data_IF_600616110737
#
_entry.id   IF_600616110737
#
_cell.length_a   1.000
_cell.length_b   1.000
_cell.length_c   1.000
_cell.angle_alpha   90.00
_cell.angle_beta   90.00
_cell.angle_gamma   90.00
#
_symmetry.space_group_name_H-M   'P 1'
#
loop_
_entity.id
_entity.type
_entity.pdbx_description
1 polymer ?
#
# COMPACT_ATOMS: atom_id res chain seq x y z
N UNK A 1 -22.58 -70.42 15.66
CA UNK A 1 -22.11 -70.79 14.75
C UNK A 1 -21.17 -69.88 14.22
N UNK A 2 -20.26 -69.58 14.87
CA UNK A 2 -18.69 -69.31 14.61
C UNK A 2 -18.20 -68.59 13.74
N UNK A 3 -17.59 -67.14 14.13
CA UNK A 3 -15.78 -67.35 14.12
C UNK A 3 -15.67 -67.65 13.07
N UNK A 4 -14.76 -66.51 11.82
CA UNK A 4 -13.11 -66.74 12.39
C UNK A 4 -12.63 -65.21 11.89
N UNK A 5 -11.70 -65.09 12.67
CA UNK A 5 -10.50 -63.67 12.53
C UNK A 5 -9.42 -64.31 11.78
N UNK A 6 -8.72 -63.91 10.44
CA UNK A 6 -7.28 -63.19 10.75
C UNK A 6 -6.82 -62.48 9.31
N UNK A 7 -5.28 -61.80 9.47
CA UNK A 7 -4.89 -61.18 8.89
C UNK A 7 -3.79 -61.10 7.84
N UNK A 8 -3.45 -59.79 7.53
CA UNK A 8 -1.64 -60.04 6.72
C UNK A 8 -1.40 -60.41 5.46
N UNK A 9 -1.42 -59.88 4.64
CA UNK A 9 -0.47 -60.45 3.42
C UNK A 9 -0.23 -58.75 2.87
N UNK A 10 0.94 -57.54 3.34
CA UNK A 10 2.73 -57.40 2.66
C UNK A 10 2.35 -57.43 1.76
N UNK A 11 2.36 -55.69 1.38
CA UNK A 11 3.02 -55.59 -0.15
C UNK A 11 4.25 -54.66 0.20
N UNK A 12 5.05 -54.67 0.17
CA UNK A 12 6.45 -54.21 0.12
C UNK A 12 6.56 -53.50 -1.34
N UNK A 13 6.75 -51.87 -1.59
CA UNK A 13 7.06 -51.43 -2.31
C UNK A 13 8.57 -50.81 -2.58
N UNK A 14 9.53 -50.99 -3.02
CA UNK A 14 10.77 -50.86 -2.98
C UNK A 14 10.86 -49.11 -3.71
N UNK A 15 11.74 -48.51 -2.80
CA UNK A 15 12.09 -47.31 -3.05
C UNK A 15 13.45 -46.75 -4.01
N UNK A 16 13.63 -46.16 -5.25
CA UNK A 16 14.94 -45.51 -4.87
C UNK A 16 16.09 -45.20 -4.91
N UNK A 17 17.14 -45.45 -4.11
CA UNK A 17 18.21 -45.23 -3.72
C UNK A 17 18.65 -44.01 -4.04
N UNK A 18 18.72 -43.13 -2.52
CA UNK A 18 19.35 -41.65 -2.65
C UNK A 18 21.01 -41.65 -2.29
N UNK A 19 21.39 -40.99 -2.29
CA UNK A 19 23.17 -41.00 -2.09
C UNK A 19 23.35 -40.45 -0.81
N UNK A 20 24.32 -40.49 0.23
CA UNK A 20 24.44 -40.04 1.48
C UNK A 20 24.62 -38.91 1.34
N UNK A 21 24.52 -37.54 2.40
CA UNK A 21 24.90 -36.25 2.35
C UNK A 21 26.52 -36.06 2.91
N UNK A 22 27.20 -35.38 2.51
CA UNK A 22 28.63 -35.17 2.85
C UNK A 22 28.58 -34.48 4.08
N UNK A 23 29.35 -34.31 5.08
CA UNK A 23 29.42 -33.36 5.95
C UNK A 23 30.57 -31.91 6.06
N UNK A 24 29.57 -30.99 6.10
CA UNK A 24 30.58 -29.63 6.15
C UNK A 24 31.22 -30.39 7.02
N UNK A 25 32.75 -29.23 6.86
CA UNK A 25 33.78 -29.03 8.14
C UNK A 25 33.11 -28.27 8.88
N UNK A 26 33.29 -28.02 10.19
CA UNK A 26 33.12 -27.30 11.38
C UNK A 26 34.59 -26.39 11.37
N UNK A 27 34.29 -25.04 10.68
CA UNK A 27 34.75 -23.73 10.75
C UNK A 27 35.39 -23.42 12.31
N UNK A 28 36.42 -23.51 12.92
CA UNK A 28 37.10 -23.30 14.24
C UNK A 28 37.41 -22.00 14.61
N UNK A 29 36.96 -21.57 15.55
CA UNK A 29 37.38 -20.11 16.16
C UNK A 29 39.10 -19.97 16.30
N UNK A 30 38.95 -18.45 16.13
CA UNK A 30 40.75 -18.20 15.87
C UNK A 30 40.90 -17.02 16.80
N UNK A 31 41.64 -16.37 17.53
CA UNK A 31 41.66 -15.24 18.22
C UNK A 31 42.74 -14.36 17.25
N UNK A 32 42.74 -13.01 17.37
CA UNK A 32 43.68 -12.14 16.79
C UNK A 32 44.50 -11.81 15.83
N UNK A 33 43.82 -10.49 15.27
CA UNK A 33 44.85 -9.53 15.06
C UNK A 33 44.40 -7.74 15.14
N UNK A 34 44.93 -7.33 15.33
CA UNK A 34 44.57 -5.55 15.18
C UNK A 34 43.78 -4.55 13.67
N UNK A 35 42.69 -4.41 13.83
CA UNK A 35 42.64 -3.13 12.14
C UNK A 35 43.11 -2.52 11.85
N UNK A 36 43.75 -2.76 10.92
CA UNK A 36 44.37 -1.10 9.79
C UNK A 36 43.21 -0.36 9.37
N UNK A 37 43.63 0.91 8.85
CA UNK A 37 42.55 1.78 8.71
C UNK A 37 42.16 1.68 6.93
N UNK A 38 41.22 2.05 7.25
CA UNK A 38 40.49 2.20 5.14
C UNK A 38 39.70 0.94 4.49
N UNK A 39 38.48 1.07 4.89
CA UNK A 39 37.56 0.84 3.79
C UNK A 39 36.27 1.31 4.12
N UNK A 40 35.35 2.15 3.51
CA UNK A 40 33.70 2.43 4.01
C UNK A 40 32.94 1.24 3.45
N UNK A 41 32.88 0.42 4.72
CA UNK A 41 31.42 -0.88 4.80
C UNK A 41 30.49 -0.22 4.26
N UNK A 42 29.94 -1.20 2.84
CA UNK A 42 28.93 -1.29 1.87
C UNK A 42 27.79 -1.32 3.02
N UNK A 43 26.47 -0.55 2.82
CA UNK A 43 25.20 -0.42 3.45
C UNK A 43 24.66 -2.01 3.40
N UNK A 44 24.89 -3.02 4.63
CA UNK A 44 24.48 -4.55 4.64
C UNK A 44 22.89 -3.97 5.04
N UNK A 45 21.92 -4.68 3.77
CA UNK A 45 20.65 -4.64 4.46
C UNK A 45 20.42 -5.08 5.89
N UNK A 46 19.63 -5.00 6.32
CA UNK A 46 19.34 -5.22 7.35
C UNK A 46 17.83 -6.31 7.39
N UNK A 47 18.04 -7.75 7.89
CA UNK A 47 17.17 -8.87 7.93
C UNK A 47 15.77 -8.57 8.34
N UNK A 48 14.90 -8.07 7.48
CA UNK A 48 13.78 -8.36 7.73
C UNK A 48 13.10 -9.30 8.19
N UNK A 49 12.95 -9.25 9.58
CA UNK A 49 11.75 -9.96 9.63
C UNK A 49 10.05 -10.11 9.25
N UNK A 50 10.22 -11.50 9.00
CA UNK A 50 8.67 -11.37 8.77
C UNK A 50 7.83 -11.87 9.36
N UNK A 51 7.00 -10.69 10.06
CA UNK A 51 5.11 -10.81 9.75
C UNK A 51 4.36 -9.09 10.30
N UNK A 52 3.87 -8.77 9.53
CA UNK A 52 3.04 -7.75 9.18
C UNK A 52 3.12 -7.05 8.29
N UNK A 53 1.17 -6.75 7.60
CA UNK A 53 0.72 -6.69 6.54
C UNK A 53 1.66 -5.92 5.57
N UNK A 54 1.74 -6.21 4.14
CA UNK A 54 1.89 -5.22 3.37
C UNK A 54 0.68 -4.98 2.52
N UNK A 55 0.16 -4.15 3.15
CA UNK A 55 -1.11 -3.56 2.52
C UNK A 55 -0.31 -2.78 1.55
N UNK A 56 -0.14 -2.97 0.50
CA UNK A 56 0.67 -2.52 -0.75
C UNK A 56 0.29 -0.90 -0.83
N UNK A 57 0.68 -0.23 -0.32
CA UNK A 57 0.54 1.40 -0.90
C UNK A 57 1.29 1.97 -1.95
N UNK A 58 0.03 2.23 -3.13
CA UNK A 58 0.57 2.40 -4.21
C UNK A 58 0.89 3.69 -4.22
N UNK A 59 1.97 3.80 -4.02
CA UNK A 59 2.87 5.28 -4.24
C UNK A 59 2.69 5.12 -5.53
N UNK A 60 1.86 6.03 -6.77
CA UNK A 60 1.73 5.83 -7.94
C UNK A 60 2.42 6.98 -8.25
N UNK A 61 3.69 7.51 -8.35
CA UNK A 61 4.29 8.27 -9.70
C UNK A 61 3.78 7.98 -10.74
N UNK A 62 2.69 8.46 -11.27
CA UNK A 62 2.64 8.82 -12.61
C UNK A 62 2.83 10.06 -13.12
N UNK A 63 4.42 9.46 -13.61
CA UNK A 63 4.77 10.39 -14.74
C UNK A 63 3.81 10.26 -16.17
N UNK A 64 2.97 11.20 -16.44
CA UNK A 64 2.19 11.47 -17.24
C UNK A 64 3.17 12.45 -18.41
N UNK A 65 3.47 12.00 -19.50
CA UNK A 65 4.06 12.51 -20.63
C UNK A 65 2.55 13.06 -21.23
N UNK A 66 2.23 15.02 -20.58
CA UNK A 66 1.52 15.70 -21.51
C UNK A 66 1.28 15.62 -22.97
N UNK A 67 0.18 14.91 -23.25
CA UNK A 67 -1.00 15.17 -24.16
C UNK A 67 -0.62 16.39 -24.72
N UNK A 68 0.53 17.26 -25.09
CA UNK A 68 0.48 18.26 -25.59
C UNK A 68 0.02 18.33 -27.13
N UNK A 69 -1.12 19.07 -27.41
CA UNK A 69 -1.52 19.52 -28.82
C UNK A 69 -2.53 21.22 -28.22
N UNK A 70 -1.77 22.23 -28.22
CA UNK A 70 -2.40 23.55 -28.01
C UNK A 70 -3.32 23.77 -29.51
N UNK A 71 -4.28 24.74 -28.62
CA UNK A 71 -4.28 25.82 -29.47
C UNK A 71 -4.55 27.56 -28.83
N UNK A 72 -3.84 27.97 -28.55
CA UNK A 72 -3.89 29.50 -28.24
C UNK A 72 -2.24 29.98 -28.39
N UNK A 73 -1.53 29.77 -29.20
CA UNK A 73 -0.57 30.54 -29.57
C UNK A 73 -0.50 31.78 -30.35
N UNK A 74 -1.30 32.38 -30.45
CA UNK A 74 -1.60 33.59 -31.13
C UNK A 74 -2.04 35.11 -30.05
N UNK A 75 -2.06 35.10 -28.75
CA UNK A 75 -1.80 36.27 -28.18
C UNK A 75 -1.52 36.00 -26.61
N UNK A 76 -0.25 35.60 -26.37
CA UNK A 76 0.13 36.53 -25.28
C UNK A 76 0.32 36.43 -23.81
N UNK A 77 0.16 35.15 -23.63
CA UNK A 77 -0.29 34.71 -21.99
C UNK A 77 0.50 33.06 -21.88
N UNK A 78 2.02 32.73 -21.58
CA UNK A 78 3.15 32.01 -21.10
C UNK A 78 1.63 31.82 -19.54
N UNK A 79 0.67 30.79 -19.68
CA UNK A 79 0.37 30.30 -18.40
C UNK A 79 -0.40 29.08 -18.72
N UNK A 80 0.09 28.19 -17.61
CA UNK A 80 -0.47 26.85 -17.52
C UNK A 80 -1.98 26.52 -18.02
N UNK A 81 -2.40 25.77 -18.36
CA UNK A 81 -3.66 25.94 -18.94
C UNK A 81 -4.27 24.75 -17.36
N UNK A 82 -4.63 25.66 -16.47
CA UNK A 82 -5.45 24.97 -15.16
C UNK A 82 -6.61 24.04 -15.35
N UNK A 83 -7.04 24.48 -16.14
CA UNK A 83 -8.60 23.36 -16.45
C UNK A 83 -8.43 22.27 -17.59
N UNK A 84 -7.18 22.14 -17.75
CA UNK A 84 -6.52 20.37 -18.04
C UNK A 84 -5.89 19.87 -16.74
N UNK A 85 -4.95 20.74 -16.16
CA UNK A 85 -4.70 20.12 -14.68
C UNK A 85 -5.64 19.47 -13.79
N UNK A 86 -6.56 20.33 -13.98
CA UNK A 86 -7.50 19.96 -13.02
C UNK A 86 -8.24 18.73 -13.39
N UNK A 87 -8.18 18.16 -14.70
CA UNK A 87 -9.24 17.57 -15.21
C UNK A 87 -8.18 15.71 -15.32
N UNK A 88 -6.10 16.18 -15.37
CA UNK A 88 -5.84 14.87 -15.00
C UNK A 88 -5.72 14.84 -13.63
N UNK A 89 -5.75 15.70 -12.73
CA UNK A 89 -5.56 15.34 -11.22
C UNK A 89 -6.99 14.56 -10.66
N UNK A 90 -8.32 14.89 -11.37
CA UNK A 90 -9.26 13.99 -11.32
C UNK A 90 -9.69 12.65 -11.40
N UNK A 91 -8.41 12.46 -12.87
CA UNK A 91 -8.21 11.13 -13.41
C UNK A 91 -7.41 10.09 -12.83
N UNK A 92 -6.43 10.92 -11.88
CA UNK A 92 -5.32 10.13 -11.27
C UNK A 92 -5.89 10.10 -10.29
N UNK A 93 -6.53 10.85 -9.18
CA UNK A 93 -7.49 10.36 -8.39
C UNK A 93 -8.27 8.91 -8.41
N UNK A 94 -8.94 9.10 -9.16
CA UNK A 94 -9.77 8.15 -9.28
C UNK A 94 -9.18 6.98 -10.06
N UNK A 95 -7.80 6.73 -9.97
CA UNK A 95 -6.90 5.46 -10.80
C UNK A 95 -6.46 5.29 -9.33
N UNK A 96 -5.63 5.89 -8.85
CA UNK A 96 -5.24 5.84 -7.07
C UNK A 96 -6.37 5.36 -6.09
N UNK A 97 -7.19 6.30 -5.78
CA UNK A 97 -8.38 5.89 -4.93
C UNK A 97 -9.55 5.26 -5.40
N UNK A 98 -9.73 4.61 -6.38
CA UNK A 98 -11.22 4.22 -6.66
C UNK A 98 -12.56 5.16 -6.71
N UNK A 99 -12.28 6.36 -6.56
CA UNK A 99 -13.52 7.57 -6.40
C UNK A 99 -12.86 8.74 -6.55
N UNK A 100 -13.87 9.82 -6.78
CA UNK A 100 -13.23 10.45 -8.20
C UNK A 100 -13.70 12.17 -7.35
N UNK A 101 -12.64 12.84 -7.23
CA UNK A 101 -12.48 14.18 -6.43
C UNK A 101 -13.23 15.20 -7.12
N UNK A 102 -13.54 16.28 -6.20
CA UNK A 102 -14.78 17.17 -6.25
C UNK A 102 -13.97 18.43 -5.58
N UNK A 103 -14.21 19.52 -6.59
CA UNK A 103 -14.25 21.10 -5.95
C UNK A 103 -12.81 21.00 -6.57
N UNK A 104 -12.03 21.11 -7.39
CA UNK A 104 -10.44 20.90 -7.84
C UNK A 104 -10.17 22.02 -7.61
N UNK A 105 -8.86 23.03 -7.50
CA UNK A 105 -8.46 23.93 -7.10
C UNK A 105 -7.59 24.22 -7.92
N UNK A 106 -6.88 24.75 -8.79
CA UNK A 106 -5.36 25.03 -8.97
C UNK A 106 -5.43 26.38 -8.81
N UNK A 107 -4.03 27.17 -8.65
CA UNK A 107 -3.32 28.48 -8.59
C UNK A 107 -3.79 28.85 -10.25
N UNK A 108 -4.19 30.57 -10.32
CA UNK A 108 -4.34 30.99 -11.47
C UNK A 108 -3.18 31.76 -11.85
N UNK A 109 -2.68 31.87 -13.22
CA UNK A 109 -1.80 32.88 -13.58
C UNK A 109 -0.32 32.22 -13.27
N UNK A 110 -0.06 30.44 -13.21
CA UNK A 110 1.04 30.41 -13.43
C UNK A 110 1.81 30.35 -15.01
N UNK A 111 2.81 30.83 -14.55
CA UNK A 111 4.01 31.52 -15.22
C UNK A 111 4.23 29.93 -16.18
N UNK A 112 4.55 29.38 -17.32
CA UNK A 112 5.16 28.43 -17.83
C UNK A 112 6.47 28.58 -18.44
N UNK A 113 6.74 27.64 -17.13
CA UNK A 113 8.37 27.71 -16.46
C UNK A 113 8.67 26.30 -16.50
N UNK A 114 9.87 25.63 -16.97
CA UNK A 114 10.24 24.62 -16.35
C UNK A 114 10.45 24.43 -15.04
N UNK A 115 10.44 23.69 -13.97
CA UNK A 115 10.42 23.37 -12.91
C UNK A 115 9.47 24.34 -11.95
N UNK A 116 8.92 24.77 -12.49
CA UNK A 116 7.91 25.80 -11.85
C UNK A 116 6.89 24.31 -11.18
N UNK A 117 7.10 24.58 -9.46
CA UNK A 117 6.03 23.81 -8.94
C UNK A 117 4.68 24.74 -8.60
N UNK A 118 3.94 24.09 -8.44
CA UNK A 118 2.57 24.46 -7.80
C UNK A 118 1.57 23.77 -7.08
N UNK A 119 0.75 24.03 -6.52
CA UNK A 119 -0.06 23.09 -5.60
C UNK A 119 -1.65 23.21 -5.97
N UNK A 120 -2.36 22.20 -6.30
CA UNK A 120 -3.77 21.98 -6.26
C UNK A 120 -4.11 21.20 -5.12
N UNK A 121 -5.73 21.70 -4.74
CA UNK A 121 -6.28 20.91 -4.07
C UNK A 121 -7.74 20.50 -4.56
N UNK A 122 -7.81 19.51 -3.65
CA UNK A 122 -9.09 19.07 -4.46
C UNK A 122 -10.17 18.51 -3.16
N UNK A 123 -10.81 17.85 -3.12
CA UNK A 123 -12.32 17.24 -2.30
C UNK A 123 -12.54 15.69 -2.46
N UNK A 124 -11.89 14.42 -1.55
CA UNK A 124 -12.35 13.03 -2.13
C UNK A 124 -13.23 12.99 -1.08
N UNK A 125 -14.90 12.68 -1.33
CA UNK A 125 -15.61 12.51 -0.32
C UNK A 125 -15.93 13.25 0.91
N UNK A 126 -15.26 14.29 0.39
CA UNK A 126 -15.44 15.64 1.65
C UNK A 126 -13.99 15.77 2.49
N UNK A 127 -12.78 14.48 2.58
CA UNK A 127 -11.89 14.98 2.47
C UNK A 127 -10.57 15.95 2.04
N UNK A 128 -10.14 16.68 2.19
CA UNK A 128 -9.22 17.86 1.30
C UNK A 128 -7.83 16.68 1.03
N UNK A 129 -7.30 16.85 -0.53
CA UNK A 129 -6.80 16.42 -0.76
C UNK A 129 -5.91 17.31 -1.61
N UNK A 130 -4.03 16.75 -1.43
CA UNK A 130 -3.37 18.10 -2.19
C UNK A 130 -2.27 17.37 -3.05
N UNK A 131 -2.36 18.06 -4.63
CA UNK A 131 -1.42 17.57 -5.45
C UNK A 131 -0.52 18.56 -5.76
N UNK A 132 0.64 18.19 -6.52
CA UNK A 132 1.74 19.28 -6.66
C UNK A 132 1.97 18.76 -7.74
N UNK A 133 2.20 20.05 -8.53
CA UNK A 133 1.78 19.99 -9.94
C UNK A 133 3.40 20.79 -10.40
N UNK A 134 4.61 19.78 -11.15
CA UNK A 134 5.83 20.05 -11.53
C UNK A 134 5.59 20.49 -12.94
N UNK A 135 5.69 22.02 -13.68
CA UNK A 135 6.42 21.99 -14.79
C UNK A 135 7.08 21.49 -15.48
N UNK A 136 7.85 20.77 -16.41
CA UNK A 136 9.20 19.98 -17.34
C UNK A 136 9.26 20.72 -18.03
N UNK A 137 8.65 21.52 -18.57
CA UNK A 137 9.12 22.78 -19.80
C UNK A 137 8.01 23.74 -19.98
N UNK A 138 8.59 24.78 -21.10
CA UNK A 138 7.87 25.93 -21.57
C UNK A 138 6.82 25.81 -22.01
N UNK A 139 5.99 24.66 -22.29
CA UNK A 139 5.29 24.26 -23.20
C UNK A 139 3.68 23.32 -23.19
N UNK A 140 3.90 23.55 -21.66
CA UNK A 140 3.13 23.12 -20.63
C UNK A 140 2.95 21.49 -20.57
N UNK A 141 3.94 20.93 -20.79
CA UNK A 141 3.67 19.61 -19.84
C UNK A 141 3.91 19.69 -18.43
N UNK A 142 3.34 18.70 -17.54
CA UNK A 142 3.66 18.61 -16.46
C UNK A 142 3.72 17.23 -15.83
N UNK A 143 4.32 16.74 -14.81
CA UNK A 143 4.33 16.04 -13.62
C UNK A 143 3.35 16.52 -12.42
N UNK A 144 2.56 15.44 -11.77
CA UNK A 144 1.84 15.72 -10.66
C UNK A 144 1.69 14.27 -9.88
N UNK A 145 1.98 14.64 -8.67
CA UNK A 145 2.58 13.69 -7.39
C UNK A 145 1.45 14.44 -6.26
N UNK A 146 0.88 13.30 -5.73
CA UNK A 146 -0.12 13.20 -4.72
C UNK A 146 1.39 12.45 -3.92
N UNK A 147 1.67 13.28 -2.33
CA UNK A 147 2.31 12.59 -1.19
C UNK A 147 1.30 12.00 -0.29
N UNK A 148 0.21 12.06 -0.98
CA UNK A 148 -1.10 11.01 0.06
C UNK A 148 -1.54 10.11 0.00
N UNK A 149 -1.48 9.17 1.12
CA UNK A 149 -1.77 7.52 0.91
C UNK A 149 -3.57 7.32 0.95
N UNK A 150 -3.81 6.65 0.22
CA UNK A 150 -5.22 6.39 0.16
C UNK A 150 -5.77 4.75 0.77
N UNK A 151 -6.62 4.99 1.55
CA UNK A 151 -7.00 3.20 2.16
C UNK A 151 -8.39 3.13 2.28
N UNK A 152 -8.93 1.83 1.46
CA UNK A 152 -10.29 1.69 1.68
C UNK A 152 -10.53 1.00 2.68
N UNK A 153 -11.87 1.51 3.43
CA UNK A 153 -12.61 1.11 4.50
C UNK A 153 -12.25 -0.21 4.24
N UNK A 154 -13.42 -1.09 3.14
CA UNK A 154 -13.21 -2.18 3.06
C UNK A 154 -11.99 -3.08 2.82
N UNK A 155 -10.98 -2.76 2.88
CA UNK A 155 -9.55 -3.54 2.71
C UNK A 155 -8.96 -3.59 4.67
N UNK A 156 -9.46 -2.71 4.79
CA UNK A 156 -9.04 -2.63 6.85
C UNK A 156 -10.17 -3.61 7.35
N UNK A 157 -11.47 -3.66 7.07
CA UNK A 157 -12.21 -4.84 7.02
C UNK A 157 -11.88 -5.84 7.18
N UNK A 158 -11.18 -6.21 5.89
CA UNK A 158 -10.85 -7.91 5.04
C UNK A 158 -9.98 -8.24 6.18
N UNK A 159 -8.84 -7.42 6.56
CA UNK A 159 -7.74 -7.62 6.97
C UNK A 159 -8.02 -7.72 8.63
N UNK A 160 -8.89 -7.14 8.91
CA UNK A 160 -8.92 -7.36 10.47
C UNK A 160 -10.05 -8.53 10.20
N UNK A 161 -11.25 -9.30 9.73
CA UNK A 161 -11.65 -10.25 9.66
C UNK A 161 -10.75 -11.49 9.39
N UNK A 162 -10.03 -11.13 8.05
CA UNK A 162 -8.72 -12.74 8.26
C UNK A 162 -7.83 -12.60 9.65
N UNK A 163 -7.62 -11.64 10.29
CA UNK A 163 -6.46 -12.17 11.11
C UNK A 163 -7.26 -12.27 12.94
N UNK A 164 -8.71 -12.33 12.82
CA UNK A 164 -9.52 -12.74 13.68
C UNK A 164 -9.73 -13.98 13.38
N UNK A 165 -10.10 -14.50 12.14
CA UNK A 165 -10.21 -15.71 11.78
C UNK A 165 -9.42 -16.60 11.63
N UNK A 166 -8.06 -16.44 11.83
CA UNK A 166 -7.17 -16.60 12.30
C UNK A 166 -6.52 -17.24 13.50
N UNK A 167 -6.89 -16.26 14.16
CA UNK A 167 -6.57 -16.38 16.02
C UNK A 167 -8.11 -17.08 16.71
N UNK A 168 -8.76 -17.06 16.25
CA UNK A 168 -10.27 -17.41 16.89
C UNK A 168 -10.15 -18.96 16.25
N UNK A 169 -9.71 -19.60 15.13
CA UNK A 169 -10.17 -20.15 14.20
C UNK A 169 -11.69 -20.44 13.82
N UNK A 170 -12.36 -19.88 13.62
CA UNK A 170 -13.85 -19.55 13.21
C UNK A 170 -13.78 -18.48 12.63
N UNK A 171 -14.93 -18.10 11.29
CA UNK A 171 -15.06 -17.33 10.47
C UNK A 171 -15.81 -16.09 10.96
N UNK A 172 -14.70 -15.24 10.99
CA UNK A 172 -15.31 -13.97 11.33
C UNK A 172 -15.86 -13.09 10.19
N UNK A 173 -16.67 -11.44 10.62
CA UNK A 173 -16.68 -10.54 9.83
C UNK A 173 -16.45 -9.44 10.41
N UNK A 174 -15.77 -8.44 9.92
CA UNK A 174 -15.81 -6.79 10.42
C UNK A 174 -16.38 -6.24 9.75
N UNK A 175 -16.82 -4.69 10.46
CA UNK A 175 -16.90 -3.66 9.79
C UNK A 175 -16.60 -2.39 10.34
N UNK A 176 -16.44 -1.17 9.87
CA UNK A 176 -15.43 -0.50 10.27
C UNK A 176 -16.01 0.54 10.00
N UNK A 177 -15.91 2.05 11.34
CA UNK A 177 -16.76 3.19 11.11
C UNK A 177 -15.45 4.38 10.18
N UNK A 178 -15.85 4.31 9.09
CA UNK A 178 -15.35 5.53 7.91
C UNK A 178 -15.93 6.88 7.72
N UNK A 179 -16.71 6.50 9.00
CA UNK A 179 -17.63 8.18 8.37
C UNK A 179 -18.37 7.90 7.59
N UNK A 180 -18.55 9.29 6.82
CA UNK A 180 -18.94 8.86 5.11
C UNK A 180 -18.36 8.37 4.38
N UNK A 181 -16.82 8.15 4.42
CA UNK A 181 -16.18 7.93 3.82
C UNK A 181 -15.98 6.53 3.56
N UNK A 182 -15.65 6.12 1.75
CA UNK A 182 -15.28 4.65 1.52
C UNK A 182 -13.34 4.65 1.31
N UNK A 183 -13.49 5.95 1.02
CA UNK A 183 -11.78 5.30 1.35
C UNK A 183 -11.47 6.73 1.84
N UNK A 184 -10.18 6.69 2.94
CA UNK A 184 -9.29 7.56 3.84
C UNK A 184 -8.17 7.73 3.52
N UNK A 185 -8.03 8.86 3.60
CA UNK A 185 -6.78 10.05 3.35
C UNK A 185 -6.38 9.37 5.04
N UNK A 186 -4.89 8.63 4.58
CA UNK A 186 -4.34 7.50 5.57
C UNK A 186 -3.10 9.19 6.51
N UNK A 187 -3.55 9.25 7.79
CA UNK A 187 -2.81 10.09 8.65
C UNK A 187 -2.34 9.16 9.95
N UNK A 188 -0.94 9.86 10.43
CA UNK A 188 -0.77 9.45 11.65
C UNK A 188 -1.30 9.45 12.44
N UNK A 189 -1.79 8.06 13.42
CA UNK A 189 -2.72 8.17 14.70
C UNK A 189 -4.60 8.13 13.93
N UNK A 190 -4.80 7.91 12.90
CA UNK A 190 -6.08 8.42 12.32
C UNK A 190 -6.43 6.53 12.67
N UNK A 191 -7.96 6.54 13.36
CA UNK A 191 -8.48 5.91 14.46
C UNK A 191 -9.97 5.49 13.18
N UNK A 192 -9.64 4.46 13.34
CA UNK A 192 -11.50 3.73 13.15
C UNK A 192 -11.91 3.46 13.98
N UNK A 193 -13.43 3.12 14.82
CA UNK A 193 -13.94 2.64 15.44
C UNK A 193 -14.74 0.67 14.63
N UNK A 194 -14.29 -0.29 14.64
CA UNK A 194 -14.45 -1.14 14.18
C UNK A 194 -15.30 -2.29 15.08
N UNK A 195 -16.06 -2.92 14.66
CA UNK A 195 -16.95 -4.12 15.32
C UNK A 195 -16.71 -5.65 14.11
N UNK A 196 -16.29 -6.88 15.25
CA UNK A 196 -16.08 -8.11 14.71
C UNK A 196 -16.63 -8.83 15.22
N UNK A 197 -17.39 -9.71 14.53
CA UNK A 197 -18.38 -10.77 15.01
C UNK A 197 -18.01 -12.11 14.22
N UNK A 198 -18.44 -12.86 15.34
CA UNK A 198 -19.06 -14.56 14.59
C UNK A 198 -19.68 -14.58 13.00
N UNK A 199 -18.96 -15.04 12.17
CA UNK A 199 -19.89 -15.06 10.67
C UNK A 199 -21.24 -16.17 10.98
N UNK A 200 -21.38 -17.29 12.15
CA UNK A 200 -22.50 -17.94 12.24
C UNK A 200 -23.57 -17.13 13.39
N UNK A 201 -22.74 -16.28 14.32
CA UNK A 201 -23.56 -16.17 14.96
C UNK A 201 -23.16 -14.55 15.64
N UNK A 202 -23.58 -13.39 15.17
CA UNK A 202 -23.50 -11.81 15.22
C UNK A 202 -23.45 -11.45 16.96
N UNK A 203 -24.40 -11.78 17.40
CA UNK A 203 -24.51 -11.45 18.88
C UNK A 203 -23.12 -11.63 19.52
N UNK A 204 -22.13 -13.00 19.17
CA UNK A 204 -20.44 -12.96 19.90
C UNK A 204 -19.91 -11.76 18.72
N UNK A 205 -20.06 -10.45 19.26
CA UNK A 205 -18.72 -9.65 18.93
C UNK A 205 -18.28 -8.53 19.59
N UNK A 206 -17.18 -7.62 19.39
CA UNK A 206 -16.26 -7.13 20.00
C UNK A 206 -15.98 -6.18 19.40
N UNK A 207 -15.71 -5.11 19.92
CA UNK A 207 -15.58 -3.81 19.38
C UNK A 207 -13.53 -4.05 19.24
N UNK A 208 -13.24 -2.70 18.33
CA UNK A 208 -11.85 -3.19 17.80
C UNK A 208 -11.32 -2.00 17.57
N UNK A 209 -10.19 -1.38 17.77
CA UNK A 209 -10.24 0.56 17.75
C UNK A 209 -8.64 -0.01 16.05
N UNK A 210 -8.89 0.00 15.14
CA UNK A 210 -8.12 0.44 14.10
C UNK A 210 -7.39 1.35 14.20
N UNK A 211 -6.10 1.60 13.99
CA UNK A 211 -5.18 2.51 14.12
C UNK A 211 -3.96 2.85 12.52
N UNK A 212 -4.72 3.74 11.77
CA UNK A 212 -3.37 3.98 10.38
C UNK A 212 -3.01 5.05 10.96
N UNK A 213 -1.31 4.80 10.30
CA UNK A 213 -0.16 5.20 10.37
C UNK A 213 -0.10 6.18 8.56
N UNK A 214 0.72 7.07 8.46
CA UNK A 214 0.60 8.02 7.14
C UNK A 214 1.30 7.13 6.37
N UNK A 215 1.64 6.14 6.37
CA UNK A 215 2.12 5.15 5.34
C UNK A 215 0.90 4.23 4.76
N UNK A 216 0.02 4.26 5.58
CA UNK A 216 -1.36 3.40 5.37
C UNK A 216 -1.13 2.22 6.02
N UNK A 217 -0.24 1.75 6.80
CA UNK A 217 -0.31 0.71 7.48
C UNK A 217 -1.43 0.87 8.89
N UNK A 218 -2.28 -0.65 8.91
CA UNK A 218 -2.69 -0.66 9.88
C UNK A 218 -2.47 -1.82 11.29
N UNK A 219 -2.66 -0.99 12.51
CA UNK A 219 -3.22 -1.86 13.91
C UNK A 219 -4.08 -1.86 13.98
N UNK A 220 -4.17 -3.17 15.39
CA UNK A 220 -5.49 -3.18 15.89
C UNK A 220 -4.97 -3.35 17.34
N UNK A 221 -6.23 -2.66 18.27
CA UNK A 221 -5.91 -2.77 19.67
C UNK A 221 -7.55 -2.91 20.47
#
# INVERSE_FOLDING_TARGET
MTQVHDPRSTGQQHGPYAPPPFPAPAGYGGPGFPPGPGTPAGHGRPPKKRTGAIVGSIVAVLVLAGLGVGAFLLLGSKVLDTAEAERQIAAIAQEQAGVTVTDVTCPEDVELAAGTVTTCTASLEGQEVTFTVEQTDDEGNVTIDSDQTYVHVADVEALLAEQVSASAGVEAVASCDGGDHTVLVAADGLTLDCQVAAADDPSDSAAVTATLDAEGNVSFE
#
